data_IF_210324527847
#
_entry.id   IF_210324527847
#
_cell.length_a   1.000
_cell.length_b   1.000
_cell.length_c   1.000
_cell.angle_alpha   90.00
_cell.angle_beta   90.00
_cell.angle_gamma   90.00
#
_symmetry.space_group_name_H-M   'P 1'
#
loop_
_entity.id
_entity.type
_entity.pdbx_description
1 polymer ?
#
# COMPACT_ATOMS: atom_id res chain seq x y z
N UNK A 1 20.35 -1.20 -4.29
CA UNK A 1 20.48 -1.65 -5.13
C UNK A 1 19.34 -2.56 -5.79
N UNK A 2 18.09 -2.87 -4.94
CA UNK A 2 17.31 -3.91 -5.61
C UNK A 2 15.67 -3.30 -6.63
N UNK A 3 15.29 -2.03 -5.92
CA UNK A 3 14.36 -0.83 -6.87
C UNK A 3 14.58 -0.66 -7.81
N UNK A 4 15.81 -0.13 -8.01
CA UNK A 4 16.06 0.19 -9.62
C UNK A 4 16.22 0.36 -10.41
N UNK A 5 16.12 -0.88 -10.43
CA UNK A 5 16.39 -2.21 -11.52
C UNK A 5 15.20 -2.48 -11.90
N UNK A 6 14.32 -2.79 -11.51
CA UNK A 6 13.02 -2.96 -11.87
C UNK A 6 12.34 -1.59 -12.16
N UNK A 7 12.75 -0.42 -11.55
CA UNK A 7 12.08 0.82 -12.23
C UNK A 7 12.82 0.92 -13.62
N UNK A 8 14.03 1.27 -13.78
CA UNK A 8 14.23 0.93 -15.40
C UNK A 8 13.85 0.25 -16.29
N UNK A 9 13.97 -0.89 -15.81
CA UNK A 9 13.08 -2.15 -16.50
C UNK A 9 11.94 -1.47 -16.91
N UNK A 10 10.85 -1.24 -15.98
CA UNK A 10 9.55 -0.61 -16.41
C UNK A 10 9.84 0.63 -17.58
N UNK A 11 10.43 1.62 -17.07
CA UNK A 11 10.51 2.88 -17.96
C UNK A 11 11.64 2.57 -19.15
N UNK A 12 12.43 1.21 -19.53
CA UNK A 12 12.84 1.11 -20.74
C UNK A 12 11.52 0.10 -21.77
N UNK A 13 10.66 -0.59 -21.18
CA UNK A 13 9.76 -1.35 -21.78
C UNK A 13 8.77 -0.38 -21.84
N UNK A 14 8.41 1.09 -21.47
CA UNK A 14 6.65 1.32 -21.36
C UNK A 14 5.81 1.17 -20.29
N UNK A 15 5.97 0.61 -19.36
CA UNK A 15 5.62 -0.11 -18.07
C UNK A 15 5.22 1.02 -17.15
N UNK A 16 4.12 1.35 -17.14
CA UNK A 16 3.38 2.47 -16.22
C UNK A 16 3.34 2.45 -14.70
N UNK A 17 3.77 0.83 -14.55
CA UNK A 17 3.58 0.72 -12.79
C UNK A 17 4.67 -0.45 -12.56
N UNK A 18 5.34 0.17 -11.26
CA UNK A 18 6.34 -0.89 -11.03
C UNK A 18 5.78 -1.13 -9.09
N UNK A 19 5.32 -2.43 -8.55
CA UNK A 19 5.08 -2.47 -7.35
C UNK A 19 6.73 -3.65 -6.65
N UNK A 20 7.12 -2.62 -5.50
CA UNK A 20 7.66 -3.08 -4.83
C UNK A 20 7.84 -4.27 -3.60
N UNK A 21 6.14 -4.64 -3.42
CA UNK A 21 5.54 -5.44 -2.72
C UNK A 21 5.45 -5.32 -1.96
N UNK A 22 4.71 -5.71 -0.54
CA UNK A 22 4.52 -5.59 0.66
C UNK A 22 5.82 -5.93 1.34
N UNK A 23 6.51 -5.11 2.02
CA UNK A 23 7.22 -5.30 2.74
C UNK A 23 7.52 -3.42 3.87
N UNK A 24 7.94 -3.57 5.02
CA UNK A 24 7.78 -2.14 5.76
C UNK A 24 8.05 -0.61 5.05
N UNK A 25 7.74 0.23 6.28
CA UNK A 25 7.99 1.06 6.31
C UNK A 25 9.36 2.23 5.65
N UNK A 26 10.26 1.35 5.27
CA UNK A 26 11.61 1.84 4.80
C UNK A 26 11.56 2.09 3.22
N UNK A 27 10.35 1.24 2.73
CA UNK A 27 10.53 1.67 1.60
C UNK A 27 9.45 3.11 1.15
N UNK A 28 9.01 3.51 1.73
CA UNK A 28 8.13 4.86 1.42
C UNK A 28 9.10 6.54 1.54
N UNK A 29 10.82 6.42 2.36
CA UNK A 29 11.48 7.32 2.44
C UNK A 29 12.01 7.30 0.97
N UNK A 30 12.04 5.44 0.51
CA UNK A 30 12.43 6.06 -1.47
C UNK A 30 11.74 6.41 -2.07
N UNK A 31 10.09 6.97 -2.24
CA UNK A 31 9.63 7.17 -2.58
C UNK A 31 8.00 6.18 -3.05
N UNK A 32 7.92 4.92 -2.78
CA UNK A 32 7.02 4.19 -2.69
C UNK A 32 5.77 4.71 -1.39
N UNK A 33 5.12 5.44 -2.40
CA UNK A 33 3.09 5.61 -1.60
C UNK A 33 2.67 4.75 -1.16
N UNK A 34 2.56 4.71 0.16
CA UNK A 34 1.11 3.69 0.38
C UNK A 34 -0.68 3.81 -0.11
N UNK A 35 -0.50 2.58 -0.56
CA UNK A 35 -1.56 2.44 -1.15
C UNK A 35 -2.85 1.30 -0.72
N UNK A 36 -3.55 1.66 -0.79
CA UNK A 36 -4.44 0.49 -0.27
C UNK A 36 -3.98 -0.91 -1.11
N UNK A 37 -4.65 -1.94 -0.27
CA UNK A 37 -4.23 -3.44 -0.80
C UNK A 37 -5.44 -3.88 -0.73
N UNK A 38 -6.32 -4.88 -1.60
CA UNK A 38 -7.56 -5.30 -1.05
C UNK A 38 -7.16 -6.93 -1.49
N UNK A 39 -8.21 -8.08 -0.63
CA UNK A 39 -7.75 -9.25 -0.69
C UNK A 39 -9.29 -9.87 -0.65
N UNK A 40 -9.86 -10.81 -1.20
CA UNK A 40 -10.21 -11.91 -1.47
C UNK A 40 -10.28 -12.66 -0.76
N UNK A 41 -11.50 -13.46 0.52
CA UNK A 41 -10.98 -14.64 1.53
C UNK A 41 -12.52 -15.15 1.45
N UNK A 42 -12.67 -16.43 0.75
CA UNK A 42 -13.61 -17.36 1.09
C UNK A 42 -13.47 -18.18 2.93
N UNK A 43 -14.36 -18.10 3.62
CA UNK A 43 -14.36 -18.36 4.76
C UNK A 43 -15.70 -19.63 4.89
N UNK A 44 -15.40 -20.73 5.05
CA UNK A 44 -16.53 -21.93 4.95
C UNK A 44 -17.51 -21.75 5.83
N UNK A 45 -16.35 -21.79 7.71
CA UNK A 45 -17.33 -21.20 8.61
C UNK A 45 -17.86 -20.10 9.09
N UNK A 46 -19.46 -20.00 9.20
CA UNK A 46 -20.01 -18.80 9.13
C UNK A 46 -19.62 -17.87 10.26
N UNK A 47 -19.39 -18.57 11.32
CA UNK A 47 -19.14 -17.84 12.94
C UNK A 47 -18.01 -17.07 12.76
N UNK A 48 -16.71 -18.06 11.81
CA UNK A 48 -15.47 -16.99 11.48
C UNK A 48 -15.76 -16.25 10.65
N UNK A 49 -16.39 -16.66 9.55
CA UNK A 49 -16.61 -15.18 8.42
C UNK A 49 -17.27 -13.78 9.26
N UNK A 50 -18.37 -13.80 10.19
CA UNK A 50 -18.50 -12.83 10.64
C UNK A 50 -17.85 -12.20 11.74
N UNK A 51 -17.09 -12.61 12.46
CA UNK A 51 -16.15 -12.55 13.03
C UNK A 51 -14.88 -11.61 12.51
N UNK A 52 -13.94 -12.72 11.57
CA UNK A 52 -13.56 -11.87 10.36
C UNK A 52 -13.94 -10.50 9.74
N UNK A 53 -15.36 -10.00 8.94
CA UNK A 53 -16.24 -9.59 8.45
C UNK A 53 -16.40 -7.96 9.66
N UNK A 54 -16.61 -8.52 11.17
CA UNK A 54 -16.85 -7.84 12.13
C UNK A 54 -15.26 -6.67 12.36
N UNK A 55 -14.50 -7.31 12.30
CA UNK A 55 -12.64 -7.12 12.74
C UNK A 55 -12.45 -6.59 11.32
N UNK A 56 -12.37 -6.83 10.44
CA UNK A 56 -12.19 -5.52 9.35
C UNK A 56 -13.17 -4.47 8.91
N UNK A 57 -14.43 -4.73 9.53
CA UNK A 57 -14.95 -3.29 9.70
C UNK A 57 -14.30 -2.02 10.72
N UNK A 58 -14.10 -2.82 11.69
CA UNK A 58 -13.65 -2.01 12.55
C UNK A 58 -12.24 -1.64 12.52
N UNK A 59 -11.07 -2.17 11.51
CA UNK A 59 -9.72 -2.03 11.32
C UNK A 59 -9.62 -1.19 10.24
N UNK A 60 -10.94 -0.81 9.79
CA UNK A 60 -10.53 0.04 8.25
C UNK A 60 -10.28 1.77 8.41
N UNK A 61 -10.65 2.32 10.01
CA UNK A 61 -10.20 3.44 10.22
C UNK A 61 -8.84 3.69 10.70
N UNK A 62 -8.25 2.44 11.24
CA UNK A 62 -7.04 2.56 11.68
C UNK A 62 -5.93 2.16 10.41
N UNK A 63 -6.30 1.59 9.56
CA UNK A 63 -5.25 1.60 8.59
C UNK A 63 -5.77 2.49 7.29
N UNK A 64 -6.74 3.06 7.24
CA UNK A 64 -6.91 4.83 6.54
C UNK A 64 -6.17 5.54 7.53
N UNK A 65 -6.18 6.08 8.83
CA UNK A 65 -5.17 6.65 9.57
C UNK A 65 -3.62 6.44 9.10
N UNK A 66 -3.36 5.31 8.98
CA UNK A 66 -2.10 4.55 8.98
C UNK A 66 -1.66 5.36 7.87
N UNK A 67 -2.43 4.52 6.96
CA UNK A 67 -2.24 5.25 5.28
C UNK A 67 -1.64 6.71 5.75
N UNK A 68 -2.45 7.32 5.77
CA UNK A 68 -2.61 9.15 6.05
C UNK A 68 -1.43 9.45 6.86
N UNK A 69 -0.58 8.96 7.83
CA UNK A 69 0.47 9.30 8.79
C UNK A 69 1.57 9.10 8.05
N UNK A 70 1.60 7.92 7.17
CA UNK A 70 2.51 7.27 6.45
C UNK A 70 3.01 7.84 5.15
N UNK A 71 1.82 8.26 4.66
CA UNK A 71 2.00 9.51 3.44
C UNK A 71 2.79 10.47 3.55
N UNK A 72 2.47 10.97 4.97
CA UNK A 72 3.76 12.37 5.16
C UNK A 72 5.14 12.07 5.25
N UNK A 73 5.22 10.43 5.31
CA UNK A 73 7.05 10.19 5.59
C UNK A 73 7.47 9.95 3.93
N UNK A 74 6.92 10.52 2.69
CA UNK A 74 6.99 10.47 1.52
C UNK A 74 8.34 11.74 1.77
N UNK A 75 9.42 11.45 1.25
CA UNK A 75 10.80 12.46 0.62
C UNK A 75 10.23 13.60 -0.35
N UNK A 76 8.91 13.46 -0.73
CA UNK A 76 8.36 14.43 -2.18
C UNK A 76 7.55 15.27 -1.70
N UNK A 77 7.88 16.85 -1.38
CA UNK A 77 7.63 18.08 -1.36
C UNK A 77 5.82 17.98 -1.63
N UNK A 78 4.95 17.71 -0.35
CA UNK A 78 3.65 18.08 -1.43
C UNK A 78 3.80 19.66 -2.61
N UNK A 79 3.68 19.37 -3.63
CA UNK A 79 3.44 20.44 -4.13
C UNK A 79 1.90 20.82 -3.93
N UNK A 80 1.43 21.92 -3.35
CA UNK A 80 0.23 22.64 -3.68
C UNK A 80 -0.21 22.42 -5.63
N UNK A 81 -1.10 21.62 -5.75
CA UNK A 81 -1.69 21.78 -6.69
C UNK A 81 -2.55 22.64 -6.91
N UNK A 82 -2.14 23.64 -7.61
CA UNK A 82 -2.47 24.85 -8.46
C UNK A 82 -3.73 24.70 -9.03
#
# INVERSE_FOLDING_TARGET
ACYYRGIDYCIAEGIGRFDPGAQGEHKIQRGFEPIHTRSSHWIAEPALADAVAAFTREELDHVESYRREAAKLLPFRAEDAG
#
